data_IF_131670121565
#
_entry.id   IF_131670121565
#
_cell.length_a   1.000
_cell.length_b   1.000
_cell.length_c   1.000
_cell.angle_alpha   90.00
_cell.angle_beta   90.00
_cell.angle_gamma   90.00
#
_symmetry.space_group_name_H-M   'P 1'
#
loop_
_entity.id
_entity.type
_entity.pdbx_description
1 polymer ?
#
# COMPACT_ATOMS: atom_id res chain seq x y z
N UNK A 1 -37.89 41.55 47.24
CA UNK A 1 -38.05 42.58 46.33
C UNK A 1 -36.57 42.77 45.98
N UNK A 2 -36.58 42.06 44.35
CA UNK A 2 -35.69 42.29 43.19
C UNK A 2 -35.99 40.90 42.36
N UNK A 3 -35.89 41.09 41.42
CA UNK A 3 -36.32 40.36 39.71
C UNK A 3 -35.08 40.77 39.36
N UNK A 4 -34.78 39.69 39.13
CA UNK A 4 -32.99 39.44 38.12
C UNK A 4 -33.67 38.80 37.00
N UNK A 5 -33.64 39.09 36.03
CA UNK A 5 -33.85 38.20 34.18
C UNK A 5 -32.20 38.36 34.00
N UNK A 6 -31.99 37.31 32.99
CA UNK A 6 -30.59 37.24 31.91
C UNK A 6 -30.23 36.29 32.73
N UNK A 7 -29.44 35.22 31.32
CA UNK A 7 -30.07 34.90 29.77
C UNK A 7 -29.50 33.76 29.28
N UNK A 8 -29.99 32.81 28.94
CA UNK A 8 -29.52 31.72 28.27
C UNK A 8 -29.05 32.30 27.07
N UNK A 9 -27.30 32.34 26.93
CA UNK A 9 -26.42 32.16 25.76
C UNK A 9 -26.57 31.08 25.85
N UNK A 10 -27.48 30.44 24.50
CA UNK A 10 -26.88 29.02 23.50
C UNK A 10 -25.84 29.42 23.10
N UNK A 11 -24.94 28.38 22.87
CA UNK A 11 -23.52 28.12 22.26
C UNK A 11 -24.17 27.67 20.96
N UNK A 12 -23.80 28.13 19.66
CA UNK A 12 -23.87 28.03 18.53
C UNK A 12 -22.40 27.04 18.28
N UNK A 13 -22.87 25.81 18.42
CA UNK A 13 -21.49 24.57 17.92
C UNK A 13 -22.02 24.75 16.36
N UNK A 14 -21.08 25.14 15.95
CA UNK A 14 -20.44 25.10 14.69
C UNK A 14 -19.86 23.63 14.14
N UNK A 15 -20.47 22.67 13.51
CA UNK A 15 -20.07 21.62 12.77
C UNK A 15 -19.85 21.63 11.49
N UNK A 16 -18.55 21.24 12.02
CA UNK A 16 -17.70 20.94 10.53
C UNK A 16 -18.03 20.14 9.30
N UNK A 17 -19.18 21.32 8.49
CA UNK A 17 -18.95 20.31 7.09
C UNK A 17 -18.43 19.76 6.67
N UNK A 18 -18.28 18.95 6.80
CA UNK A 18 -17.70 17.49 6.11
C UNK A 18 -17.77 17.52 4.05
N UNK A 19 -17.56 17.93 3.61
CA UNK A 19 -17.83 18.04 2.09
C UNK A 19 -17.65 16.41 1.46
N UNK A 20 -18.76 15.70 1.71
CA UNK A 20 -19.27 14.40 1.00
C UNK A 20 -18.77 14.27 -0.25
N UNK A 21 -17.95 13.80 -1.17
CA UNK A 21 -17.63 13.67 -2.51
C UNK A 21 -18.76 12.91 -3.18
N UNK A 22 -19.23 13.45 -4.43
CA UNK A 22 -20.58 13.56 -4.68
C UNK A 22 -20.33 12.40 -6.14
N UNK A 23 -20.66 10.87 -5.45
CA UNK A 23 -20.49 9.89 -6.48
C UNK A 23 -21.86 9.71 -7.20
N UNK A 24 -21.70 9.57 -8.53
CA UNK A 24 -22.28 9.52 -9.67
C UNK A 24 -22.36 8.13 -10.22
N UNK A 25 -23.79 7.65 -10.30
CA UNK A 25 -23.63 6.16 -11.11
C UNK A 25 -24.27 6.13 -12.70
N UNK A 26 -23.99 5.98 -13.53
CA UNK A 26 -23.92 6.44 -14.68
C UNK A 26 -24.04 4.62 -15.47
N UNK A 27 -25.02 3.97 -15.09
CA UNK A 27 -25.70 3.07 -15.20
C UNK A 27 -24.94 1.78 -14.68
N UNK A 28 -24.06 1.09 -15.36
CA UNK A 28 -23.16 0.20 -13.90
C UNK A 28 -21.90 0.95 -13.49
N UNK A 29 -21.30 1.72 -13.90
CA UNK A 29 -20.15 2.49 -14.10
C UNK A 29 -20.56 3.56 -12.59
N UNK A 30 -19.49 4.05 -11.76
CA UNK A 30 -19.26 4.86 -10.70
C UNK A 30 -18.14 5.93 -11.27
N UNK A 31 -18.49 7.32 -10.83
CA UNK A 31 -17.74 8.66 -11.29
C UNK A 31 -17.44 9.59 -10.21
N UNK A 32 -16.77 10.47 -9.45
CA UNK A 32 -16.51 11.06 -8.76
C UNK A 32 -16.72 12.42 -9.37
N UNK A 33 -16.71 12.67 -10.77
CA UNK A 33 -16.43 13.39 -11.88
C UNK A 33 -17.56 14.36 -11.94
N UNK A 34 -18.44 15.51 -11.61
CA UNK A 34 -18.96 15.82 -11.83
C UNK A 34 -19.77 16.18 -13.42
N UNK A 35 -18.90 16.87 -14.01
CA UNK A 35 -18.57 16.86 -15.55
C UNK A 35 -19.09 16.09 -16.42
N UNK A 36 -18.21 14.83 -16.07
CA UNK A 36 -18.73 13.55 -16.37
C UNK A 36 -19.84 12.93 -16.29
N UNK A 37 -20.30 12.80 -14.81
CA UNK A 37 -21.82 12.79 -14.53
C UNK A 37 -22.90 13.44 -15.34
N UNK A 38 -22.61 15.27 -15.56
CA UNK A 38 -23.37 15.54 -16.53
C UNK A 38 -23.94 15.19 -17.99
N UNK A 39 -23.06 15.30 -18.50
CA UNK A 39 -22.61 14.94 -19.71
C UNK A 39 -23.12 13.43 -20.07
N UNK A 40 -22.99 12.38 -19.17
CA UNK A 40 -23.67 10.92 -19.23
C UNK A 40 -24.74 11.27 -18.90
N UNK A 41 -25.80 11.62 -18.42
CA UNK A 41 -26.95 12.12 -17.74
C UNK A 41 -26.69 10.95 -16.43
N UNK A 42 -25.94 10.86 -15.30
CA UNK A 42 -25.89 9.63 -14.71
C UNK A 42 -26.32 10.90 -12.99
N UNK A 43 -27.04 9.70 -12.09
CA UNK A 43 -27.64 9.95 -11.13
C UNK A 43 -26.89 10.10 -10.23
N UNK A 44 -27.17 11.38 -9.24
CA UNK A 44 -26.09 11.33 -7.95
C UNK A 44 -26.35 10.30 -6.89
N UNK A 45 -25.66 9.76 -6.53
CA UNK A 45 -25.90 8.77 -5.29
C UNK A 45 -25.62 8.89 -4.51
N UNK A 46 -26.84 9.45 -3.06
CA UNK A 46 -26.15 10.19 -1.81
C UNK A 46 -26.26 8.94 -1.06
N UNK A 47 -25.41 8.33 -0.02
CA UNK A 47 -25.98 7.67 1.26
C UNK A 47 -26.51 6.46 1.19
N UNK A 48 -26.02 5.67 1.22
CA UNK A 48 -25.93 3.84 1.66
C UNK A 48 -25.01 3.32 0.63
N UNK A 49 -24.27 2.54 1.42
CA UNK A 49 -23.43 1.24 1.57
C UNK A 49 -21.87 1.76 0.54
N UNK A 50 -21.32 3.05 0.47
CA UNK A 50 -20.68 2.89 -0.22
C UNK A 50 -18.91 3.86 0.28
N UNK A 51 -18.42 2.57 0.48
CA UNK A 51 -17.28 3.00 1.95
C UNK A 51 -15.73 3.71 0.76
N UNK A 52 -15.71 4.96 0.28
CA UNK A 52 -14.57 5.77 -0.48
C UNK A 52 -13.63 5.78 0.68
N UNK A 53 -12.59 4.90 0.22
CA UNK A 53 -11.24 4.53 0.44
C UNK A 53 -10.67 5.80 -0.54
N UNK A 54 -10.55 7.07 0.06
CA UNK A 54 -9.67 8.00 -0.49
C UNK A 54 -8.22 7.50 -0.73
N UNK A 55 -7.68 7.47 -1.68
CA UNK A 55 -6.71 7.10 -2.92
C UNK A 55 -5.57 8.81 -3.00
N UNK A 56 -4.38 8.42 -2.53
CA UNK A 56 -3.85 10.22 -2.41
C UNK A 56 -4.00 10.60 -3.86
N UNK A 57 -4.76 11.35 -3.80
CA UNK A 57 -4.92 11.93 -4.66
C UNK A 57 -3.67 12.61 -6.20
N UNK A 58 -3.43 12.54 -7.13
CA UNK A 58 -2.29 12.39 -7.84
C UNK A 58 -2.25 14.27 -7.83
N UNK A 59 -1.34 14.79 -7.49
CA UNK A 59 -0.89 16.41 -7.40
C UNK A 59 -1.16 16.92 -8.30
N UNK A 60 -2.32 17.36 -9.07
CA UNK A 60 -2.09 17.95 -10.06
C UNK A 60 -1.17 19.42 -10.03
N UNK A 61 -0.14 19.43 -10.96
CA UNK A 61 0.74 20.34 -11.15
C UNK A 61 0.34 21.88 -11.27
N UNK A 62 -0.59 22.77 -10.54
CA UNK A 62 -1.02 23.94 -11.32
C UNK A 62 -0.27 24.99 -11.06
N UNK A 63 0.28 25.86 -12.22
CA UNK A 63 0.82 26.73 -12.57
C UNK A 63 1.26 28.07 -11.18
N UNK A 64 1.90 28.75 -11.04
CA UNK A 64 1.94 29.56 -9.96
C UNK A 64 0.92 30.72 -10.14
N UNK A 65 0.16 31.39 -9.54
CA UNK A 65 -0.45 32.26 -9.15
C UNK A 65 -0.86 33.04 -8.05
N UNK A 66 0.18 33.96 -8.33
CA UNK A 66 -0.01 34.89 -6.68
C UNK A 66 -0.46 34.72 -5.62
N UNK A 67 0.65 35.10 -4.39
CA UNK A 67 0.01 34.53 -3.14
C UNK A 67 -1.00 35.40 -2.17
N UNK A 68 -2.58 34.58 -2.07
CA UNK A 68 -3.29 35.25 -1.45
C UNK A 68 -3.29 34.27 0.25
N UNK A 69 -2.93 35.51 1.23
CA UNK A 69 -2.59 34.90 2.81
C UNK A 69 -4.56 34.63 2.89
N UNK A 70 -4.23 33.65 2.80
CA UNK A 70 -5.47 32.64 4.18
C UNK A 70 -5.03 31.74 4.92
N UNK A 71 -4.14 32.23 5.94
CA UNK A 71 -4.36 30.90 7.18
C UNK A 71 -5.06 30.28 7.46
N UNK A 72 -5.04 28.94 6.62
CA UNK A 72 -5.87 27.98 7.10
C UNK A 72 -4.84 26.51 7.91
N UNK A 73 -4.97 26.17 8.50
CA UNK A 73 -4.18 25.37 9.03
C UNK A 73 -4.07 24.28 8.42
N UNK A 74 -2.69 23.93 7.59
CA UNK A 74 -2.74 23.05 6.79
C UNK A 74 -2.75 21.47 7.96
N UNK A 75 -3.63 21.36 7.57
CA UNK A 75 -4.07 19.66 8.14
C UNK A 75 -2.96 18.83 7.48
N UNK A 76 -2.18 18.87 7.96
CA UNK A 76 -1.49 17.73 7.45
C UNK A 76 -1.51 16.42 8.04
N UNK A 77 -2.69 15.91 7.22
CA UNK A 77 -3.21 14.51 7.46
C UNK A 77 -1.70 13.64 7.73
N UNK A 78 -0.80 14.03 7.40
CA UNK A 78 0.52 13.56 8.35
C UNK A 78 0.16 13.83 9.72
N UNK A 79 -0.91 13.36 10.65
CA UNK A 79 -0.32 12.47 11.91
C UNK A 79 0.46 11.40 11.46
N UNK A 80 1.45 12.41 11.47
CA UNK A 80 2.95 11.87 11.69
C UNK A 80 3.09 10.81 12.69
N UNK A 81 2.33 9.32 12.75
CA UNK A 81 2.09 8.12 13.79
C UNK A 81 3.42 8.12 14.57
N UNK A 82 3.13 8.89 15.60
CA UNK A 82 4.20 9.16 16.58
C UNK A 82 5.60 9.07 15.78
N UNK A 83 6.74 9.52 15.76
CA UNK A 83 7.96 9.17 14.97
C UNK A 83 8.56 8.20 15.55
N UNK A 84 8.57 8.21 16.91
CA UNK A 84 8.65 6.90 17.59
C UNK A 84 8.01 5.61 17.52
N UNK A 85 6.77 5.27 17.37
CA UNK A 85 6.17 4.53 17.06
C UNK A 85 6.39 4.06 15.43
N UNK A 86 6.35 5.39 14.50
CA UNK A 86 6.81 4.28 12.87
C UNK A 86 7.99 3.70 13.10
N UNK A 87 9.19 4.36 13.59
CA UNK A 87 10.27 3.20 13.40
C UNK A 87 10.12 2.12 14.16
N UNK A 88 9.43 2.09 14.99
CA UNK A 88 9.52 0.80 15.93
C UNK A 88 8.47 -0.27 15.10
N UNK A 89 7.38 0.36 14.22
CA UNK A 89 6.71 -0.85 13.08
C UNK A 89 8.04 -1.00 12.15
N UNK A 90 8.88 0.33 11.59
CA UNK A 90 9.60 0.03 10.45
C UNK A 90 10.40 -0.59 10.66
N UNK A 91 11.07 -1.38 12.35
CA UNK A 91 12.02 -2.36 13.16
C UNK A 91 11.39 -3.59 13.04
N UNK A 92 10.37 -3.61 13.16
CA UNK A 92 9.20 -5.31 13.43
C UNK A 92 9.27 -5.28 12.48
N UNK A 93 8.69 -4.69 10.74
CA UNK A 93 8.66 -5.11 9.60
C UNK A 93 10.49 -5.85 9.36
N UNK A 94 11.61 -5.20 9.11
CA UNK A 94 12.27 -5.34 8.73
C UNK A 94 13.22 -6.65 9.58
N UNK A 95 12.63 -6.73 11.02
CA UNK A 95 13.47 -8.19 11.80
C UNK A 95 12.55 -9.50 10.98
N UNK A 96 10.73 -9.05 11.12
CA UNK A 96 10.53 -9.90 10.33
C UNK A 96 10.87 -10.48 8.94
N UNK A 97 11.22 -9.53 7.94
CA UNK A 97 11.36 -9.86 6.79
C UNK A 97 12.84 -10.46 6.51
N UNK A 98 13.97 -9.97 8.10
CA UNK A 98 15.15 -10.64 8.02
C UNK A 98 14.66 -12.29 8.31
N UNK A 99 13.88 -12.61 9.16
CA UNK A 99 13.90 -14.17 9.66
C UNK A 99 13.00 -14.84 8.26
N UNK A 100 12.89 -14.44 7.56
CA UNK A 100 11.69 -14.77 6.42
C UNK A 100 12.54 -15.13 5.23
N UNK A 101 13.56 -14.28 5.14
CA UNK A 101 14.64 -14.03 4.18
C UNK A 101 16.12 -15.20 4.65
N UNK A 102 15.85 -15.58 5.78
CA UNK A 102 16.63 -16.67 6.54
C UNK A 102 16.18 -17.91 6.10
N UNK A 103 14.40 -18.23 6.87
CA UNK A 103 13.68 -19.05 5.60
C UNK A 103 14.08 -19.48 3.87
N UNK A 104 13.68 -18.57 3.57
CA UNK A 104 13.66 -18.41 2.37
C UNK A 104 14.88 -18.97 1.42
N UNK A 105 16.35 -18.76 2.61
CA UNK A 105 17.73 -19.21 2.08
C UNK A 105 17.84 -20.51 2.44
N UNK A 106 17.51 -20.95 3.29
CA UNK A 106 17.18 -22.21 4.04
C UNK A 106 16.51 -23.21 2.47
N UNK A 107 15.19 -23.10 2.19
CA UNK A 107 14.48 -23.74 1.46
C UNK A 107 15.26 -23.19 0.10
N UNK A 108 16.19 -22.37 -0.31
CA UNK A 108 16.60 -22.32 -1.87
C UNK A 108 17.97 -23.30 -1.44
N UNK A 109 18.81 -23.68 -0.36
CA UNK A 109 19.44 -24.80 0.03
C UNK A 109 19.24 -25.80 0.01
N UNK A 110 17.85 -26.37 0.37
CA UNK A 110 17.60 -27.29 0.51
C UNK A 110 17.24 -27.88 -1.60
N UNK A 111 16.53 -26.99 -2.30
CA UNK A 111 16.04 -26.67 -3.18
C UNK A 111 17.49 -26.86 -4.36
N UNK A 112 18.19 -26.42 -4.24
CA UNK A 112 20.09 -26.68 -4.62
C UNK A 112 20.62 -28.25 -4.68
N UNK A 113 20.38 -28.65 -3.21
CA UNK A 113 21.07 -29.60 -2.89
C UNK A 113 19.94 -30.73 -3.78
N UNK A 114 18.68 -30.74 -3.44
CA UNK A 114 17.21 -31.53 -4.80
C UNK A 114 18.13 -31.64 -5.87
N UNK A 115 18.01 -29.98 -6.37
CA UNK A 115 18.94 -30.19 -8.00
C UNK A 115 19.84 -30.96 -8.11
N UNK A 116 20.84 -31.01 -7.46
CA UNK A 116 22.21 -31.52 -7.41
C UNK A 116 22.80 -31.40 -8.43
N UNK A 117 23.05 -29.64 -9.28
CA UNK A 117 23.20 -29.43 -10.33
C UNK A 117 22.72 -29.96 -11.71
N UNK A 118 21.15 -30.28 -11.78
CA UNK A 118 20.82 -30.94 -12.54
C UNK A 118 20.84 -32.54 -12.73
N UNK A 119 21.57 -33.29 -11.87
CA UNK A 119 22.17 -34.31 -11.95
C UNK A 119 21.92 -35.18 -10.33
N UNK A 120 20.49 -34.97 -9.99
CA UNK A 120 19.31 -35.60 -8.91
C UNK A 120 19.59 -37.21 -9.30
N UNK A 121 19.86 -37.70 -7.75
CA UNK A 121 20.32 -39.45 -7.60
C UNK A 121 18.93 -40.01 -8.12
N UNK A 122 18.89 -40.74 -8.84
CA UNK A 122 17.72 -41.71 -9.48
C UNK A 122 17.12 -42.15 -8.28
N UNK A 123 15.24 -42.37 -8.31
CA UNK A 123 14.49 -42.66 -7.49
C UNK A 123 13.99 -43.74 -7.88
N UNK A 124 13.81 -44.81 -7.19
CA UNK A 124 12.69 -46.14 -7.48
C UNK A 124 12.87 -46.17 -8.71
N UNK A 125 11.68 -46.35 -9.66
CA UNK A 125 11.47 -46.66 -10.85
C UNK A 125 12.49 -45.84 -12.23
N UNK A 126 12.73 -45.07 -12.00
CA UNK A 126 13.37 -43.81 -12.63
C UNK A 126 14.38 -44.28 -13.34
N UNK A 127 15.12 -45.55 -13.42
CA UNK A 127 15.98 -46.48 -13.70
C UNK A 127 15.24 -47.44 -14.84
N UNK A 128 14.31 -47.29 -15.25
CA UNK A 128 13.42 -48.13 -15.99
C UNK A 128 12.52 -47.25 -16.72
N UNK A 129 12.28 -45.95 -16.46
CA UNK A 129 11.16 -45.24 -16.68
C UNK A 129 12.02 -43.56 -16.92
N UNK A 130 12.67 -43.38 -17.81
CA UNK A 130 14.04 -42.24 -17.70
C UNK A 130 12.95 -41.34 -17.99
N UNK A 131 11.91 -41.11 -18.77
CA UNK A 131 10.92 -40.08 -19.32
C UNK A 131 10.79 -39.36 -17.68
N UNK A 132 10.42 -40.06 -16.75
CA UNK A 132 10.16 -39.64 -15.69
C UNK A 132 11.13 -38.85 -14.71
N UNK A 133 12.60 -39.43 -14.80
CA UNK A 133 13.64 -38.75 -14.25
C UNK A 133 13.39 -37.65 -14.50
N UNK A 134 13.44 -37.40 -16.10
CA UNK A 134 13.88 -35.87 -16.73
C UNK A 134 12.23 -35.17 -16.28
N UNK A 135 11.56 -35.17 -16.00
CA UNK A 135 9.95 -34.62 -15.80
C UNK A 135 10.64 -33.93 -14.16
N UNK A 136 10.93 -34.98 -13.21
CA UNK A 136 11.41 -34.72 -12.04
C UNK A 136 12.26 -33.55 -11.86
N UNK A 137 13.57 -33.84 -12.91
CA UNK A 137 14.40 -32.66 -12.75
C UNK A 137 13.75 -31.17 -13.38
N UNK A 138 13.39 -31.26 -14.21
CA UNK A 138 11.80 -30.30 -14.87
C UNK A 138 11.55 -29.13 -13.46
N UNK A 139 10.96 -30.22 -12.72
CA UNK A 139 10.02 -29.96 -11.67
C UNK A 139 11.03 -29.17 -10.62
N UNK A 140 12.10 -29.88 -10.07
CA UNK A 140 13.44 -29.37 -9.39
C UNK A 140 13.99 -28.29 -10.14
N UNK A 141 13.71 -28.03 -10.68
CA UNK A 141 14.79 -26.52 -11.50
C UNK A 141 13.63 -25.45 -11.18
N UNK A 142 12.57 -26.12 -11.66
CA UNK A 142 11.60 -25.16 -11.33
C UNK A 142 11.32 -24.66 -9.94
N UNK A 143 11.15 -25.42 -9.32
CA UNK A 143 11.52 -25.03 -7.68
C UNK A 143 12.41 -24.46 -7.31
N UNK A 144 13.26 -25.02 -7.52
CA UNK A 144 15.28 -23.90 -7.58
C UNK A 144 14.60 -22.40 -8.07
N UNK A 145 13.96 -22.10 -9.24
CA UNK A 145 14.04 -20.94 -10.18
C UNK A 145 13.01 -20.24 -9.00
N UNK A 146 11.85 -20.61 -8.45
CA UNK A 146 11.25 -19.83 -7.61
C UNK A 146 11.87 -20.12 -6.36
N UNK A 147 12.81 -20.72 -5.49
CA UNK A 147 13.15 -20.33 -4.15
C UNK A 147 13.86 -18.82 -4.30
N UNK A 148 14.99 -19.05 -5.85
CA UNK A 148 15.73 -17.98 -5.50
C UNK A 148 14.82 -16.86 -6.04
N UNK A 149 14.07 -16.70 -6.47
CA UNK A 149 12.67 -15.61 -7.05
C UNK A 149 12.59 -14.93 -5.52
N UNK A 150 11.73 -15.74 -4.69
CA UNK A 150 11.46 -15.18 -3.20
C UNK A 150 12.63 -14.98 -2.74
N UNK A 151 14.00 -15.54 -2.96
CA UNK A 151 15.02 -14.80 -1.65
C UNK A 151 15.44 -13.50 -2.56
N UNK A 152 15.41 -13.10 -4.00
CA UNK A 152 15.31 -11.84 -4.74
C UNK A 152 14.31 -10.79 -3.88
N UNK A 153 12.93 -11.56 -3.73
CA UNK A 153 12.25 -10.58 -3.50
C UNK A 153 12.14 -10.25 -2.33
N UNK A 154 12.15 -11.01 -0.91
CA UNK A 154 12.75 -10.74 0.34
C UNK A 154 13.50 -9.43 0.49
N UNK A 155 14.55 -10.20 -0.34
CA UNK A 155 15.88 -8.53 -0.46
C UNK A 155 15.49 -7.04 -1.03
N UNK A 156 15.05 -7.26 -2.16
CA UNK A 156 14.80 -6.05 -2.47
C UNK A 156 13.34 -5.59 -1.28
N UNK A 157 12.33 -6.02 -0.83
CA UNK A 157 11.77 -5.58 0.29
C UNK A 157 12.38 -5.06 1.52
N UNK A 158 13.68 -5.72 1.58
CA UNK A 158 14.44 -5.19 2.99
C UNK A 158 15.12 -3.81 2.62
N UNK A 159 15.66 -3.74 1.29
CA UNK A 159 16.22 -2.06 0.53
C UNK A 159 15.08 -1.20 0.85
N UNK A 160 13.72 -1.87 0.56
CA UNK A 160 13.31 -0.67 0.60
C UNK A 160 13.05 -0.18 1.85
N UNK A 161 13.09 -1.22 2.85
CA UNK A 161 12.55 -0.99 4.55
C UNK A 161 13.81 -0.09 5.05
N UNK A 162 15.56 -0.38 4.41
CA UNK A 162 16.52 0.33 4.64
C UNK A 162 16.28 1.86 4.11
N UNK A 163 15.79 2.15 3.09
CA UNK A 163 15.82 3.62 2.02
C UNK A 163 14.81 4.00 2.76
N UNK A 164 13.94 3.92 3.79
CA UNK A 164 12.75 5.20 3.79
C UNK A 164 13.30 6.02 5.13
N UNK A 165 14.68 6.37 5.03
CA UNK A 165 15.67 7.58 5.81
C UNK A 165 15.89 8.78 4.93
N UNK A 166 15.49 8.68 3.46
CA UNK A 166 16.19 9.79 3.03
C UNK A 166 14.98 10.65 2.43
N UNK A 167 15.01 11.85 3.23
CA UNK A 167 13.80 12.66 2.68
C UNK A 167 14.81 13.21 1.81
N UNK A 168 14.42 13.04 -0.45
CA UNK A 168 15.20 14.18 -0.99
C UNK A 168 14.89 15.74 -0.68
N UNK A 169 16.01 15.71 -0.13
CA UNK A 169 16.10 17.24 0.04
C UNK A 169 16.59 18.03 -1.03
N UNK A 170 15.84 19.37 -0.81
CA UNK A 170 15.87 19.87 -2.18
C UNK A 170 17.40 20.43 -2.44
N UNK A 171 17.74 19.74 -3.61
CA UNK A 171 18.84 20.39 -4.75
C UNK A 171 18.14 22.03 -4.86
N UNK A 172 18.24 23.03 -4.54
CA UNK A 172 17.93 24.11 -4.99
C UNK A 172 19.85 24.59 -5.13
N UNK A 173 20.15 24.93 -6.54
CA UNK A 173 20.88 26.19 -7.21
C UNK A 173 20.73 26.49 -8.58
#
# INVERSE_FOLDING_TARGET
MIRGLVACLAGLCLVPAQAQERIYRCGNEYTNNAEVAKSRGCKLMEGGNITVIQGPAPQRTVAPSAPRSSSTPARNGNTRTDSAEQRARDSDARAILETELRRAEERLAEAKKAYADGEPEKQGIESRNYQRYLDRVAELKAALARAESDVTSIRNELNRHSGAGTPAGNAAK
#
